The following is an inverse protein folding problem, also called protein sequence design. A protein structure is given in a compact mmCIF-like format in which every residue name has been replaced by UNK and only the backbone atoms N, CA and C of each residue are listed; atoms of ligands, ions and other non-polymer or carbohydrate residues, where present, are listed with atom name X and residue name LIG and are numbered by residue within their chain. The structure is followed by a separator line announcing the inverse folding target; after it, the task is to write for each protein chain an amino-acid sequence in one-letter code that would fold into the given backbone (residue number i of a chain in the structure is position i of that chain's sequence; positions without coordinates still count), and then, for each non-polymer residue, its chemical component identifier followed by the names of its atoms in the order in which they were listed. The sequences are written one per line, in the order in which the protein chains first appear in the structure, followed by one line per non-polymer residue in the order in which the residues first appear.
data_IF_921430220377
#
_entry.id   IF_921430220377
#
_cell.length_a   1.000
_cell.length_b   1.000
_cell.length_c   1.000
_cell.angle_alpha   90.00
_cell.angle_beta   90.00
_cell.angle_gamma   90.00
#
_symmetry.space_group_name_H-M   'P 1'
#
loop_
_entity.id
_entity.type
_entity.pdbx_description
1 polymer ?
#
# COMPACT_ATOMS: atom_id res chain seq x y z
N UNK A 1 0.05 -45.71 36.64
CA UNK A 1 -0.97 -45.15 36.80
C UNK A 1 -1.08 -43.90 38.36
N UNK A 2 -0.69 -42.73 38.02
CA UNK A 2 -0.97 -41.69 37.44
C UNK A 2 -0.35 -40.48 36.86
N UNK A 3 -0.89 -40.20 35.94
CA UNK A 3 0.08 -39.05 34.88
C UNK A 3 -0.56 -38.13 35.53
N UNK A 4 -0.02 -37.11 35.99
CA UNK A 4 -0.43 -34.99 35.45
C UNK A 4 1.11 -34.29 36.11
N UNK A 5 1.84 -34.66 35.03
CA UNK A 5 1.47 -33.65 33.45
C UNK A 5 2.09 -32.26 34.28
N UNK A 6 2.77 -31.38 34.65
CA UNK A 6 3.06 -30.01 33.70
C UNK A 6 1.83 -28.99 34.07
N UNK A 7 1.81 -28.20 35.24
CA UNK A 7 1.04 -27.02 35.01
C UNK A 7 2.14 -25.81 35.68
N UNK A 8 2.96 -24.95 34.70
CA UNK A 8 3.03 -23.51 35.05
C UNK A 8 3.79 -23.44 33.60
N UNK A 9 2.87 -23.10 32.63
CA UNK A 9 2.91 -22.21 31.50
C UNK A 9 3.47 -21.35 31.64
N UNK A 10 4.78 -20.56 31.76
CA UNK A 10 6.42 -20.01 31.65
C UNK A 10 4.96 -18.64 30.29
N UNK A 11 4.64 -17.65 31.27
CA UNK A 11 4.32 -16.38 30.61
C UNK A 11 6.01 -16.24 29.55
N UNK A 12 5.80 -16.57 28.04
CA UNK A 12 6.62 -16.10 26.98
C UNK A 12 6.25 -14.95 26.94
N UNK A 13 7.00 -13.89 27.30
CA UNK A 13 6.52 -12.63 27.07
C UNK A 13 6.50 -12.47 25.78
N UNK A 14 6.04 -11.68 25.48
CA UNK A 14 5.66 -11.54 23.69
C UNK A 14 5.86 -10.37 23.64
N UNK A 15 7.12 -10.26 23.85
CA UNK A 15 8.20 -8.85 23.38
C UNK A 15 8.35 -9.23 21.76
N UNK A 16 7.00 -8.52 21.04
CA UNK A 16 7.64 -7.98 19.57
C UNK A 16 8.30 -6.90 19.29
N UNK A 17 9.75 -6.93 19.32
CA UNK A 17 10.57 -6.44 19.06
C UNK A 17 10.09 -5.79 17.63
N UNK A 18 9.36 -4.55 17.90
CA UNK A 18 9.41 -3.45 17.00
C UNK A 18 10.55 -2.68 16.81
N UNK A 19 11.89 -3.52 16.24
CA UNK A 19 12.95 -3.22 16.43
C UNK A 19 12.38 -2.00 15.06
N UNK A 20 12.45 -0.57 15.21
CA UNK A 20 12.72 0.09 14.21
C UNK A 20 13.86 0.58 13.86
N UNK A 21 14.21 -0.42 12.72
CA UNK A 21 15.23 -0.24 11.77
C UNK A 21 14.22 0.93 10.78
N UNK A 22 15.01 2.29 11.09
CA UNK A 22 14.73 3.47 9.87
C UNK A 22 15.86 3.12 8.83
N UNK A 23 15.24 1.83 8.04
CA UNK A 23 16.12 1.67 6.81
C UNK A 23 14.92 2.10 6.06
N UNK A 24 15.48 2.74 4.55
CA UNK A 24 14.50 3.14 4.01
C UNK A 24 13.33 1.67 3.64
N UNK A 25 12.22 1.35 4.20
CA UNK A 25 11.42 -0.05 3.90
C UNK A 25 11.33 0.65 2.14
N UNK A 26 11.31 -0.57 1.78
CA UNK A 26 10.73 -0.80 0.46
C UNK A 26 9.33 -0.60 0.11
N UNK A 27 9.10 0.31 -1.14
CA UNK A 27 7.66 0.92 -1.25
C UNK A 27 6.63 -0.64 -1.38
N UNK A 28 7.32 -1.75 -1.92
CA UNK A 28 6.19 -3.18 -2.23
C UNK A 28 5.98 -3.18 -0.43
N UNK A 29 7.21 -3.10 -0.07
CA UNK A 29 7.00 -3.31 1.81
C UNK A 29 5.45 -2.34 2.57
N UNK A 30 5.76 -1.43 2.48
CA UNK A 30 5.00 -0.34 2.75
C UNK A 30 3.70 -0.50 2.32
N UNK A 31 3.45 -0.60 0.89
CA UNK A 31 2.09 -1.02 0.01
C UNK A 31 1.09 -2.07 0.63
N UNK A 32 1.90 -2.97 0.42
CA UNK A 32 1.41 -4.69 0.95
C UNK A 32 1.29 -4.94 2.70
N UNK A 33 1.72 -4.04 3.58
CA UNK A 33 2.10 -4.01 4.88
C UNK A 33 0.63 -4.17 5.70
N UNK A 34 0.38 -4.92 6.66
CA UNK A 34 -1.02 -5.33 7.07
C UNK A 34 -2.14 -5.66 6.17
N UNK A 35 -3.30 -4.74 6.31
CA UNK A 35 -4.46 -4.81 5.17
C UNK A 35 -3.97 -4.56 3.34
N UNK A 36 -2.77 -3.64 3.26
CA UNK A 36 -2.34 -3.65 2.37
C UNK A 36 -3.60 -2.22 1.18
N UNK A 37 -4.59 -1.96 2.44
CA UNK A 37 -5.43 -1.14 2.01
C UNK A 37 -4.78 0.22 2.25
N UNK A 38 -5.68 1.30 1.28
CA UNK A 38 -5.11 2.69 1.01
C UNK A 38 -6.40 3.73 0.77
N UNK A 39 -6.66 4.74 1.01
CA UNK A 39 -7.27 5.65 0.63
C UNK A 39 -6.56 6.84 -0.18
N UNK A 40 -6.73 6.82 -1.67
CA UNK A 40 -6.12 7.94 -2.50
C UNK A 40 -6.92 9.15 -2.32
N UNK A 41 -6.34 10.06 -2.29
CA UNK A 41 -7.19 11.60 -2.31
C UNK A 41 -5.95 12.47 -3.14
N UNK A 42 -6.49 13.32 -3.60
CA UNK A 42 -6.13 14.48 -3.78
C UNK A 42 -6.01 15.49 -2.96
N UNK A 43 -5.00 16.46 -2.58
CA UNK A 43 -4.45 17.24 -2.22
C UNK A 43 -5.08 18.57 -2.40
N UNK A 44 -5.13 18.62 -3.56
CA UNK A 44 -5.94 20.18 -3.82
C UNK A 44 -7.48 20.14 -4.26
N UNK A 45 -8.10 18.91 -4.29
CA UNK A 45 -9.60 18.78 -3.73
C UNK A 45 -9.84 17.34 -2.87
N UNK A 46 -9.86 17.59 -1.84
CA UNK A 46 -10.52 16.53 -0.74
C UNK A 46 -11.95 15.88 -0.90
N UNK A 47 -12.46 17.09 -1.68
CA UNK A 47 -14.08 16.26 -1.82
C UNK A 47 -14.18 14.89 -2.53
N UNK A 48 -12.68 14.37 -3.31
CA UNK A 48 -12.89 12.98 -3.98
C UNK A 48 -11.89 11.97 -3.61
N UNK A 49 -12.25 11.05 -3.14
CA UNK A 49 -11.38 9.89 -2.99
C UNK A 49 -11.65 8.74 -3.77
N UNK A 50 -10.55 8.00 -3.93
CA UNK A 50 -10.51 6.03 -4.02
C UNK A 50 -10.25 5.57 -3.14
N UNK A 51 -10.37 3.98 -3.20
CA UNK A 51 -9.71 3.38 -2.61
C UNK A 51 -9.08 2.48 -3.26
N UNK A 52 -7.51 2.17 -2.88
CA UNK A 52 -6.68 0.98 -3.59
C UNK A 52 -6.17 -0.24 -2.51
N UNK A 53 -6.33 -1.74 -2.83
CA UNK A 53 -5.74 -2.61 -2.18
C UNK A 53 -4.70 -3.04 -3.08
N UNK A 54 -3.64 -3.28 -2.33
CA UNK A 54 -2.44 -4.07 -2.79
C UNK A 54 -2.13 -4.96 -2.61
N UNK A 55 -1.40 -6.19 -3.09
CA UNK A 55 -1.36 -7.49 -2.83
C UNK A 55 0.51 -7.86 -3.22
N UNK A 56 0.82 -8.62 -2.29
CA UNK A 56 2.18 -8.80 -2.56
C UNK A 56 2.14 -9.55 -3.87
N UNK A 57 1.76 -10.11 -4.88
CA UNK A 57 1.30 -10.67 -6.05
C UNK A 57 1.64 -9.82 -7.22
N UNK A 58 1.45 -8.36 -7.04
CA UNK A 58 1.33 -7.59 -7.49
C UNK A 58 0.14 -6.82 -8.49
N UNK A 59 -0.76 -7.63 -7.70
CA UNK A 59 -2.00 -7.11 -8.23
C UNK A 59 -2.77 -5.93 -7.19
N UNK A 60 -3.23 -5.09 -7.90
CA UNK A 60 -4.28 -3.91 -6.98
C UNK A 60 -5.47 -4.26 -7.39
N UNK A 61 -6.48 -4.18 -6.09
CA UNK A 61 -7.72 -3.30 -6.44
C UNK A 61 -8.37 -2.13 -6.31
N UNK A 62 -8.44 -1.60 -7.14
CA UNK A 62 -9.25 0.00 -7.39
C UNK A 62 -10.56 0.27 -7.17
N UNK A 63 -11.27 0.98 -5.94
CA UNK A 63 -12.64 0.46 -5.76
C UNK A 63 -12.90 2.38 -6.21
N UNK A 64 -13.70 2.31 -7.16
CA UNK A 64 -14.14 3.95 -7.17
C UNK A 64 -16.10 4.07 -7.01
N UNK A 65 -16.43 4.27 -5.97
CA UNK A 65 -17.76 4.27 -5.82
C UNK A 65 -18.27 2.82 -5.27
N UNK A 66 -19.02 1.95 -6.30
CA UNK A 66 -19.56 0.88 -6.55
C UNK A 66 -18.51 -0.11 -7.15
N UNK A 67 -17.55 0.55 -8.14
CA UNK A 67 -17.06 -0.18 -9.15
C UNK A 67 -15.74 -0.59 -8.80
N UNK A 68 -15.41 -1.94 -8.78
CA UNK A 68 -13.92 -2.66 -8.31
C UNK A 68 -13.25 -2.87 -9.67
N UNK A 69 -11.99 -2.36 -10.01
CA UNK A 69 -10.95 -2.98 -11.11
C UNK A 69 -10.27 -3.68 -10.73
N UNK A 70 -9.78 -5.03 -11.04
CA UNK A 70 -8.44 -5.56 -10.94
C UNK A 70 -7.27 -5.06 -11.77
N UNK A 71 -6.00 -4.57 -11.04
CA UNK A 71 -5.01 -3.84 -11.89
C UNK A 71 -3.80 -4.77 -11.45
N UNK A 72 -3.23 -4.43 -12.56
CA UNK A 72 -1.40 -5.42 -11.98
C UNK A 72 -0.85 -3.57 -11.63
N UNK A 73 -0.22 -4.25 -10.72
CA UNK A 73 1.01 -2.78 -10.43
C UNK A 73 2.13 -3.58 -10.69
N UNK A 74 3.50 -2.44 -11.00
CA UNK A 74 4.87 -2.30 -10.60
C UNK A 74 5.38 -0.97 -9.92
N UNK A 75 6.52 -1.45 -9.44
CA UNK A 75 7.28 -0.57 -8.61
C UNK A 75 8.31 -0.14 -8.78
N UNK A 76 9.03 0.98 -9.37
CA UNK A 76 10.27 0.78 -10.40
C UNK A 76 11.32 0.49 -9.03
N UNK A 77 12.56 -0.16 -9.47
CA UNK A 77 14.07 -0.35 -8.64
C UNK A 77 14.37 0.81 -8.09
N UNK A 78 13.92 2.05 -8.30
CA UNK A 78 14.40 2.98 -7.43
C UNK A 78 13.08 3.79 -6.36
N UNK A 79 11.97 2.53 -6.06
CA UNK A 79 11.33 3.02 -5.00
C UNK A 79 10.95 4.61 -5.21
N UNK A 80 10.16 4.90 -6.79
CA UNK A 80 9.90 6.35 -6.48
C UNK A 80 8.87 6.30 -7.42
N UNK A 81 8.43 5.49 -8.42
CA UNK A 81 7.25 5.36 -8.93
C UNK A 81 6.28 3.85 -8.91
N UNK A 82 5.13 4.56 -8.80
CA UNK A 82 4.24 3.03 -9.19
C UNK A 82 3.02 3.44 -10.63
N UNK A 83 3.44 2.24 -10.68
CA UNK A 83 2.69 2.06 -12.53
C UNK A 83 1.43 1.13 -12.46
N UNK A 84 -0.14 1.77 -11.95
CA UNK A 84 -1.07 0.54 -12.34
C UNK A 84 -1.67 0.56 -13.68
N UNK A 85 -1.73 -0.63 -13.83
CA UNK A 85 -2.16 -1.29 -15.22
C UNK A 85 -3.17 -2.24 -15.57
N UNK A 86 -3.97 -1.58 -16.69
CA UNK A 86 -5.28 -2.92 -16.66
C UNK A 86 -4.81 -3.92 -17.41
N UNK A 87 -5.27 -5.40 -16.94
CA UNK A 87 -5.04 -6.88 -17.07
C UNK A 87 -5.13 -6.55 -18.57
N UNK A 88 -3.84 -7.38 -19.39
CA UNK A 88 -3.79 -7.28 -20.75
C UNK A 88 -3.63 -6.07 -21.45
N UNK A 89 -3.22 -5.45 -20.81
CA UNK A 89 -3.13 -3.59 -21.77
C UNK A 89 -1.69 -3.39 -21.46
N UNK A 90 -0.76 -2.92 -22.15
CA UNK A 90 0.52 -2.17 -21.53
C UNK A 90 0.53 -1.00 -21.08
N UNK A 91 -0.88 0.04 -21.20
CA UNK A 91 -1.15 1.59 -21.27
C UNK A 91 -1.47 1.66 -19.55
N UNK A 92 -0.55 2.72 -19.06
CA UNK A 92 -0.72 2.78 -17.34
C UNK A 92 -2.53 2.97 -17.57
N UNK A 93 -3.15 3.06 -16.49
CA UNK A 93 -4.13 3.99 -16.08
C UNK A 93 -4.02 4.96 -15.18
N UNK A 94 -3.26 4.60 -14.39
CA UNK A 94 -2.40 5.84 -13.19
C UNK A 94 -1.06 5.11 -13.07
N UNK A 95 -0.03 6.79 -13.30
CA UNK A 95 1.10 6.80 -12.57
C UNK A 95 1.43 7.62 -11.68
N UNK A 96 2.15 6.49 -10.33
CA UNK A 96 2.13 7.68 -9.74
C UNK A 96 3.69 7.67 -9.18
N UNK A 97 3.96 9.02 -9.08
CA UNK A 97 5.73 9.40 -9.20
C UNK A 97 6.14 10.44 -8.43
N UNK A 98 7.26 10.76 -7.79
CA UNK A 98 7.48 11.48 -7.01
C UNK A 98 7.39 11.08 -5.36
N UNK A 99 7.12 9.36 -5.45
CA UNK A 99 6.57 9.03 -3.81
C UNK A 99 7.74 9.26 -2.89
N UNK A 100 6.74 9.67 -2.14
CA UNK A 100 7.45 10.21 -0.52
C UNK A 100 7.07 9.51 0.35
N UNK A 101 7.96 8.45 1.18
CA UNK A 101 6.90 7.53 2.25
C UNK A 101 7.22 8.86 3.44
N UNK A 102 5.74 9.07 3.92
CA UNK A 102 6.13 9.80 5.42
C UNK A 102 6.35 9.66 6.33
N UNK A 103 5.31 8.43 6.31
CA UNK A 103 5.41 7.17 7.54
C UNK A 103 4.60 5.94 7.12
N UNK A 104 4.77 4.88 7.81
CA UNK A 104 3.77 3.75 7.77
C UNK A 104 2.39 3.49 6.92
N UNK A 105 1.87 4.65 7.18
CA UNK A 105 0.48 5.15 7.00
C UNK A 105 -0.22 5.73 6.01
N UNK A 106 1.29 6.81 5.76
CA UNK A 106 1.12 7.47 4.54
C UNK A 106 2.08 7.96 3.57
N UNK A 107 2.08 8.33 1.99
CA UNK A 107 2.60 8.33 1.22
C UNK A 107 1.89 9.50 0.52
N UNK A 108 2.76 10.37 0.06
CA UNK A 108 2.74 11.87 -0.80
C UNK A 108 3.03 11.38 -2.33
N UNK A 109 2.50 11.56 -3.54
CA UNK A 109 2.96 10.91 -4.57
C UNK A 109 2.52 12.50 -5.51
N UNK A 110 3.03 12.16 -6.77
CA UNK A 110 2.18 13.20 -7.67
C UNK A 110 1.29 11.99 -8.92
N UNK A 111 0.41 12.09 -8.89
CA UNK A 111 -0.38 10.97 -9.53
C UNK A 111 -0.70 11.54 -11.28
N UNK A 112 -0.69 11.21 -12.26
CA UNK A 112 -0.72 11.43 -13.59
C UNK A 112 -1.63 10.33 -14.27
N UNK A 113 -2.67 10.35 -14.76
CA UNK A 113 -3.40 9.18 -15.69
C UNK A 113 -3.35 9.19 -17.11
N UNK A 114 -2.74 7.92 -17.47
CA UNK A 114 -2.20 7.83 -18.18
C UNK A 114 -0.71 8.19 -19.05
N UNK A 115 -0.61 8.41 -20.11
CA UNK A 115 0.77 8.76 -20.64
C UNK A 115 1.41 10.56 -20.56
N UNK A 116 0.19 11.21 -20.45
CA UNK A 116 0.57 12.57 -20.99
C UNK A 116 -0.68 13.11 -20.11
N UNK A 117 -1.16 13.01 -19.31
CA UNK A 117 -2.50 13.86 -18.43
C UNK A 117 -1.62 14.62 -17.13
N UNK A 118 -2.21 15.83 -17.16
CA UNK A 118 -1.62 16.32 -15.79
C UNK A 118 -1.12 15.88 -14.63
N UNK A 119 -0.51 16.59 -13.79
CA UNK A 119 0.03 15.77 -12.75
C UNK A 119 -0.92 16.76 -11.55
N UNK A 120 -2.09 15.67 -10.75
CA UNK A 120 -1.73 16.23 -9.47
C UNK A 120 -1.62 15.79 -7.93
N UNK A 121 -1.54 16.47 -6.98
CA UNK A 121 -0.57 15.69 -5.83
C UNK A 121 -1.86 15.00 -5.25
N UNK A 122 -1.26 13.90 -4.33
CA UNK A 122 -2.00 13.13 -4.06
C UNK A 122 -1.41 12.52 -2.62
N UNK A 123 -2.16 12.04 -1.82
CA UNK A 123 -2.04 11.28 -0.46
C UNK A 123 -2.58 9.98 -0.50
N UNK A 124 -1.94 8.91 -0.34
CA UNK A 124 -2.24 7.56 0.36
C UNK A 124 -2.37 7.20 1.44
N UNK A 125 -3.25 7.15 2.24
CA UNK A 125 -3.31 7.33 3.96
C UNK A 125 -4.22 5.52 3.79
N UNK A 126 -3.22 4.91 4.85
CA UNK A 126 -3.26 3.64 4.89
C UNK A 126 -5.09 3.22 5.46
N UNK A 127 -5.77 2.29 5.52
CA UNK A 127 -6.85 1.79 5.86
C UNK A 127 -6.53 0.81 7.09
N UNK A 128 -6.50 1.12 8.19
CA UNK A 128 -6.64 0.34 9.01
C UNK A 128 -7.65 0.16 9.94
N UNK A 129 -8.74 -1.52 9.44
CA UNK A 129 -9.56 -1.96 9.74
C UNK A 129 -9.22 -3.43 10.40
#
# INVERSE_FOLDING_TARGET
MDKKLLGLVSVAILTILFLGGCGNKNLNEVLTDGTGKWELQSLDDTSHSAKIAFFTTGKANFLSGNNEIELEYKVNEKNTEIELIRPNSTDSMVKLTSIKIIDNNTIEAASQQGGSGEQEKVKLTKINN
#
